data_IF_618196287713
#
_entry.id   IF_618196287713
#
_cell.length_a   1.000
_cell.length_b   1.000
_cell.length_c   1.000
_cell.angle_alpha   90.00
_cell.angle_beta   90.00
_cell.angle_gamma   90.00
#
_symmetry.space_group_name_H-M   'P 1'
#
loop_
_entity.id
_entity.type
_entity.pdbx_description
1 polymer ?
#
# COMPACT_ATOMS: atom_id res chain seq x y z
N UNK A 1 20.68 -0.09 14.31
CA UNK A 1 19.96 -1.68 13.53
C UNK A 1 18.26 -1.43 14.14
N UNK A 2 18.16 -1.26 15.20
CA UNK A 2 16.64 -1.77 15.51
C UNK A 2 15.86 -0.73 14.26
N UNK A 3 15.81 0.30 14.27
CA UNK A 3 14.94 1.51 13.73
C UNK A 3 15.24 1.40 12.22
N UNK A 4 16.05 0.56 11.51
CA UNK A 4 16.20 -0.16 10.14
C UNK A 4 15.35 -1.12 9.85
N UNK A 5 15.50 -1.61 10.90
CA UNK A 5 14.32 -2.87 10.70
C UNK A 5 12.90 -2.82 10.43
N UNK A 6 12.89 -2.08 12.00
CA UNK A 6 11.28 -1.36 11.80
C UNK A 6 10.75 -0.81 10.52
N UNK A 7 11.37 0.25 9.57
CA UNK A 7 11.40 0.38 8.56
C UNK A 7 10.97 -0.23 7.76
N UNK A 8 11.80 -1.29 7.07
CA UNK A 8 11.77 -2.75 6.14
C UNK A 8 10.66 -3.04 6.43
N UNK A 9 10.31 -3.44 7.86
CA UNK A 9 9.07 -3.94 8.59
C UNK A 9 8.05 -3.31 7.91
N UNK A 10 8.24 -2.19 7.78
CA UNK A 10 7.13 -0.95 7.73
C UNK A 10 6.66 -1.26 6.26
N UNK A 11 7.71 -1.02 5.23
CA UNK A 11 7.67 -1.14 3.52
C UNK A 11 6.92 -2.35 3.38
N UNK A 12 7.54 -3.43 4.10
CA UNK A 12 6.26 -5.36 4.07
C UNK A 12 5.15 -5.39 4.50
N UNK A 13 4.33 -4.01 4.55
CA UNK A 13 3.05 -4.10 5.01
C UNK A 13 2.27 -4.45 3.58
N UNK A 14 2.22 -6.24 3.31
CA UNK A 14 1.32 -6.58 2.79
C UNK A 14 0.09 -6.56 3.32
N UNK A 15 -0.85 -6.60 2.88
CA UNK A 15 -2.44 -6.60 3.12
C UNK A 15 -2.67 -7.75 3.54
N UNK A 16 -2.00 -8.92 3.82
CA UNK A 16 -2.40 -10.45 4.63
C UNK A 16 -1.55 -10.50 6.18
N UNK A 17 -1.11 -9.51 6.74
CA UNK A 17 -0.78 -9.61 8.23
C UNK A 17 -0.97 -8.41 8.35
N UNK A 18 -1.81 -8.37 9.45
CA UNK A 18 -2.14 -6.92 10.20
C UNK A 18 -1.15 -6.27 10.44
N UNK A 19 -1.20 -4.82 10.78
CA UNK A 19 -0.13 -4.05 10.41
C UNK A 19 0.92 -4.53 11.72
N UNK A 20 2.00 -5.20 11.53
CA UNK A 20 2.33 -5.60 13.16
C UNK A 20 2.58 -4.32 13.93
N UNK A 21 2.65 -2.98 12.97
CA UNK A 21 3.21 -1.81 13.21
C UNK A 21 2.75 -0.91 14.33
N UNK A 22 0.99 -1.43 14.35
CA UNK A 22 0.05 -0.71 15.26
C UNK A 22 -0.23 -1.67 16.37
N UNK A 23 -0.64 -2.31 16.51
CA UNK A 23 -0.26 -3.62 17.86
C UNK A 23 1.17 -4.13 18.46
N UNK A 24 2.25 -3.65 17.47
CA UNK A 24 3.64 -3.32 18.38
C UNK A 24 3.64 -1.99 18.39
N UNK A 25 3.50 -1.15 17.90
CA UNK A 25 3.42 0.33 18.51
C UNK A 25 2.80 0.39 19.80
N UNK A 26 1.71 0.35 19.84
CA UNK A 26 0.78 1.05 21.21
C UNK A 26 0.80 -0.17 21.79
N UNK A 27 0.70 -1.31 21.74
CA UNK A 27 1.04 -2.79 22.89
C UNK A 27 2.41 -2.18 23.00
N UNK A 28 3.57 -2.41 22.46
CA UNK A 28 5.00 -2.05 22.98
C UNK A 28 5.38 -0.73 23.68
N UNK A 29 4.25 0.19 23.30
CA UNK A 29 4.70 1.28 24.29
C UNK A 29 4.04 1.20 25.89
N UNK A 30 2.71 0.30 25.77
CA UNK A 30 2.05 0.27 26.86
C UNK A 30 2.97 -0.56 27.80
N UNK A 31 3.65 -1.57 27.04
CA UNK A 31 4.60 -2.74 27.71
C UNK A 31 5.99 -1.50 28.25
N UNK A 32 6.22 -0.61 27.56
CA UNK A 32 7.71 -0.02 27.94
C UNK A 32 7.18 0.90 29.12
N UNK A 33 5.87 1.36 29.34
CA UNK A 33 6.07 2.44 30.33
C UNK A 33 5.75 1.27 31.51
N UNK A 34 5.03 0.14 31.48
CA UNK A 34 5.05 -0.59 32.30
C UNK A 34 6.30 -1.00 32.95
N UNK A 35 7.00 -1.47 31.99
CA UNK A 35 8.51 -1.49 32.48
C UNK A 35 9.31 -0.51 33.28
N UNK A 36 9.24 0.79 33.11
CA UNK A 36 9.66 1.95 33.37
C UNK A 36 9.20 2.41 34.84
N UNK A 37 8.18 1.98 35.09
CA UNK A 37 7.23 1.89 36.42
C UNK A 37 8.14 0.91 37.48
N UNK A 38 8.55 -0.36 36.96
CA UNK A 38 9.33 -1.85 37.51
C UNK A 38 10.37 -1.51 37.98
N UNK A 39 10.89 -0.33 36.60
CA UNK A 39 12.66 -0.83 36.71
C UNK A 39 13.36 -0.02 37.57
N UNK A 40 14.36 -0.40 37.78
CA UNK A 40 15.75 0.09 38.65
C UNK A 40 16.05 1.08 37.67
N UNK A 41 16.17 2.84 38.73
CA UNK A 41 16.73 3.83 38.15
C UNK A 41 17.84 3.85 37.03
N UNK A 42 18.96 3.11 37.03
CA UNK A 42 19.80 2.88 36.14
C UNK A 42 19.12 2.37 34.51
N UNK A 43 18.14 1.93 34.47
CA UNK A 43 17.58 1.41 33.56
C UNK A 43 16.25 1.67 32.94
N UNK A 44 15.83 2.57 33.38
CA UNK A 44 14.70 4.11 33.45
C UNK A 44 15.31 4.88 31.93
N UNK A 45 16.12 4.67 31.65
CA UNK A 45 16.34 5.65 30.19
C UNK A 45 16.17 4.21 29.02
N UNK A 46 16.39 3.19 28.93
CA UNK A 46 16.45 2.54 28.51
C UNK A 46 15.00 2.60 27.69
N UNK A 47 14.01 2.37 28.78
CA UNK A 47 12.60 2.06 28.72
C UNK A 47 11.81 3.67 27.99
N UNK A 48 12.28 4.68 28.46
CA UNK A 48 12.33 5.96 27.82
C UNK A 48 12.52 6.08 26.70
N UNK A 49 13.87 5.38 26.21
CA UNK A 49 14.47 5.42 24.44
C UNK A 49 13.09 4.55 23.53
N UNK A 50 12.66 3.22 24.02
CA UNK A 50 12.32 2.31 23.60
C UNK A 50 10.58 2.61 23.73
N UNK A 51 10.44 3.85 24.38
CA UNK A 51 8.89 4.56 24.36
C UNK A 51 8.77 5.36 23.09
N UNK A 52 9.71 5.95 23.47
CA UNK A 52 9.94 7.11 22.40
C UNK A 52 10.22 6.59 20.97
N UNK A 53 10.61 5.78 20.78
CA UNK A 53 10.74 5.06 19.66
C UNK A 53 9.56 4.33 18.81
N UNK A 54 9.06 3.60 19.50
CA UNK A 54 7.67 3.21 19.34
C UNK A 54 6.57 4.36 18.90
N UNK A 55 6.44 5.09 19.66
CA UNK A 55 5.43 6.58 19.49
C UNK A 55 6.05 6.97 18.22
N UNK A 56 7.73 7.79 17.47
CA UNK A 56 7.79 8.34 16.18
C UNK A 56 7.81 7.03 15.52
N UNK A 57 7.08 5.46 15.61
CA UNK A 57 6.91 4.92 14.80
C UNK A 57 5.74 5.33 13.97
N UNK A 58 5.01 5.94 14.72
CA UNK A 58 3.02 5.93 13.82
C UNK A 58 3.38 7.30 12.83
N UNK A 59 3.79 8.45 13.33
CA UNK A 59 3.73 9.19 12.04
C UNK A 59 4.86 8.73 10.78
N UNK A 60 5.91 8.08 11.05
CA UNK A 60 6.75 7.81 10.45
C UNK A 60 5.68 6.28 9.30
N UNK A 61 5.19 5.75 9.75
CA UNK A 61 3.91 4.89 8.83
C UNK A 61 3.13 5.50 8.43
N UNK A 62 2.50 6.78 8.72
CA UNK A 62 1.82 7.51 8.20
C UNK A 62 2.31 7.81 6.78
N UNK A 63 3.60 8.70 6.98
CA UNK A 63 4.43 9.15 5.97
C UNK A 63 4.96 8.02 4.60
N UNK A 64 5.31 7.11 5.16
CA UNK A 64 5.67 5.75 4.59
C UNK A 64 4.20 5.64 3.41
N UNK A 65 3.10 5.41 4.00
CA UNK A 65 1.65 4.73 3.57
C UNK A 65 1.24 5.73 2.23
N UNK A 66 1.41 7.10 2.87
CA UNK A 66 1.28 8.50 1.59
C UNK A 66 2.45 8.39 0.70
N UNK A 67 3.20 7.91 1.17
CA UNK A 67 4.47 7.66 -0.25
C UNK A 67 3.91 6.42 -1.29
N UNK A 68 3.85 5.37 -0.63
CA UNK A 68 3.63 4.52 -0.99
C UNK A 68 2.30 4.80 -1.95
N UNK A 69 1.20 5.33 -1.64
CA UNK A 69 0.18 5.63 -2.16
C UNK A 69 0.26 6.44 -3.83
N UNK A 70 1.07 7.72 -3.49
CA UNK A 70 1.47 8.35 -4.31
C UNK A 70 1.91 7.48 -5.88
N UNK A 71 3.31 6.81 -5.44
CA UNK A 71 3.85 6.19 -5.81
C UNK A 71 3.07 4.88 -7.00
N UNK A 72 1.82 4.42 -6.50
CA UNK A 72 1.48 3.07 -6.40
C UNK A 72 0.16 4.13 -7.46
N UNK A 73 -0.44 5.36 -7.15
CA UNK A 73 -1.09 6.11 -8.32
C UNK A 73 -0.39 6.48 -9.48
N UNK A 74 0.48 6.56 -9.68
CA UNK A 74 1.74 7.34 -10.61
C UNK A 74 1.82 6.15 -11.46
N UNK A 75 2.45 4.98 -10.94
CA UNK A 75 2.70 3.53 -11.80
C UNK A 75 1.07 3.29 -12.52
N UNK A 76 -0.18 3.31 -11.61
CA UNK A 76 -1.19 3.02 -12.08
C UNK A 76 -1.76 4.11 -13.78
N UNK A 77 -1.23 5.21 -13.39
CA UNK A 77 -1.17 6.50 -14.19
C UNK A 77 -0.72 5.92 -15.81
N UNK A 78 0.25 4.71 -15.61
CA UNK A 78 0.99 4.09 -16.82
C UNK A 78 0.12 3.37 -17.16
N UNK A 79 -0.66 2.65 -16.55
CA UNK A 79 -1.65 1.39 -16.76
C UNK A 79 -2.55 1.92 -17.36
N UNK A 80 -3.62 3.41 -17.04
CA UNK A 80 -4.84 3.79 -17.18
C UNK A 80 -4.19 4.38 -18.50
N UNK A 81 -3.06 5.11 -19.01
CA UNK A 81 -2.97 5.84 -20.20
C UNK A 81 -2.52 4.63 -21.70
N UNK A 82 -2.38 3.07 -21.31
CA UNK A 82 -2.45 2.20 -22.07
C UNK A 82 -3.63 1.73 -22.62
N UNK A 83 -4.38 1.48 -20.98
CA UNK A 83 -5.92 1.25 -21.61
C UNK A 83 -6.56 2.13 -22.36
N UNK A 84 -6.60 3.25 -22.26
CA UNK A 84 -7.07 4.53 -23.04
C UNK A 84 -5.99 4.34 -24.62
N UNK A 85 -5.18 4.19 -24.87
CA UNK A 85 -4.65 3.62 -26.33
C UNK A 85 -5.01 2.67 -26.80
N UNK A 86 -5.37 1.29 -25.81
CA UNK A 86 -5.29 0.23 -26.25
C UNK A 86 -7.29 0.34 -27.43
N UNK A 87 -7.94 1.07 -25.80
CA UNK A 87 -9.28 1.49 -26.21
C UNK A 87 -9.16 2.19 -27.36
N UNK A 88 -8.96 3.37 -27.32
CA UNK A 88 -8.52 3.93 -28.71
C UNK A 88 -8.55 3.01 -30.24
N UNK A 89 -7.76 2.09 -30.09
CA UNK A 89 -6.97 1.16 -31.15
C UNK A 89 -8.00 -0.01 -31.39
N UNK A 90 -8.36 -0.61 -30.47
CA UNK A 90 -9.31 -1.67 -30.68
C UNK A 90 -11.14 -1.55 -30.27
N UNK A 91 -11.35 -0.27 -30.19
CA UNK A 91 -12.82 0.38 -29.49
C UNK A 91 -13.57 -0.70 -28.57
N UNK A 92 -12.63 -0.87 -27.98
CA UNK A 92 -12.84 -2.10 -26.73
C UNK A 92 -11.73 -1.95 -25.24
N UNK A 93 -12.35 -2.11 -24.22
CA UNK A 93 -10.89 -2.32 -23.40
C UNK A 93 -10.68 -3.97 -23.20
N UNK A 94 -9.14 -4.53 -22.76
CA UNK A 94 -9.14 -5.48 -22.87
C UNK A 94 -9.77 -6.29 -21.87
N UNK A 95 -9.70 -7.41 -21.58
CA UNK A 95 -10.36 -8.49 -20.63
C UNK A 95 -9.52 -8.63 -19.27
N UNK A 96 -8.35 -8.28 -19.42
CA UNK A 96 -6.95 -8.32 -18.62
C UNK A 96 -5.96 -7.66 -19.10
N UNK A 97 -4.70 -6.98 -17.73
CA UNK A 97 -3.97 -6.50 -18.24
C UNK A 97 -2.85 -7.00 -19.01
N UNK A 98 -2.64 -7.98 -18.85
CA UNK A 98 -1.83 -9.09 -19.92
C UNK A 98 -1.58 -8.22 -21.34
N UNK A 99 -3.15 -8.14 -21.74
CA UNK A 99 -3.06 -7.75 -23.20
C UNK A 99 -2.56 -6.63 -23.88
N UNK A 100 -2.04 -5.76 -22.53
CA UNK A 100 -1.54 -4.24 -22.33
C UNK A 100 -0.14 -4.68 -23.10
N UNK A 101 0.49 -5.42 -23.02
CA UNK A 101 1.95 -6.51 -23.07
C UNK A 101 2.46 -7.55 -24.11
N UNK A 102 3.56 -7.30 -24.41
CA UNK A 102 4.50 -6.21 -24.76
C UNK A 102 4.15 -5.16 -25.53
N UNK A 103 2.77 -4.95 -26.14
CA UNK A 103 2.66 -4.08 -27.66
C UNK A 103 2.25 -2.75 -26.84
N UNK A 104 1.01 -2.51 -26.10
CA UNK A 104 1.53 -0.92 -25.31
C UNK A 104 2.05 -0.71 -24.27
N UNK A 105 2.69 -1.51 -23.36
CA UNK A 105 3.40 -1.69 -21.95
C UNK A 105 4.89 -2.68 -22.34
N UNK A 106 6.10 -2.62 -22.08
CA UNK A 106 7.12 -3.62 -21.77
C UNK A 106 6.48 -4.71 -21.13
N UNK A 107 6.03 -4.03 -19.84
CA UNK A 107 6.12 -4.91 -18.46
C UNK A 107 5.13 -4.37 -18.23
N UNK A 108 3.72 -5.14 -16.68
CA UNK A 108 2.99 -4.35 -15.70
C UNK A 108 4.03 -3.98 -14.43
N UNK A 109 3.85 -2.81 -14.32
CA UNK A 109 4.18 -1.95 -13.01
C UNK A 109 3.08 -2.61 -12.48
N UNK A 110 4.12 -3.10 -10.76
CA UNK A 110 3.44 -3.49 -9.87
C UNK A 110 3.45 -1.98 -9.10
N UNK A 111 2.40 -2.24 -7.60
CA UNK A 111 2.12 -1.26 -6.81
C UNK A 111 3.56 -1.18 -6.04
N UNK A 112 3.63 0.16 -5.21
CA UNK A 112 5.08 0.54 -3.94
C UNK A 112 4.53 -0.17 -2.92
N UNK A 113 3.43 -1.11 -2.73
CA UNK A 113 3.61 -1.84 -1.42
C UNK A 113 3.79 -3.61 -2.03
N UNK A 114 4.65 -3.57 -0.96
CA UNK A 114 5.23 -4.55 -0.41
C UNK A 114 6.72 -4.83 -1.46
N UNK A 115 7.78 -4.51 -0.98
CA UNK A 115 9.60 -4.62 -1.02
C UNK A 115 9.63 -6.14 -2.00
N UNK A 116 9.99 -6.87 -1.19
CA UNK A 116 10.07 -8.23 -0.72
C UNK A 116 9.37 -9.22 -2.21
N UNK A 117 7.93 -8.67 -1.80
CA UNK A 117 6.62 -9.04 -2.53
C UNK A 117 5.94 -8.28 -3.18
N UNK A 118 6.17 -7.28 -4.45
CA UNK A 118 5.59 -6.22 -4.98
C UNK A 118 4.22 -7.22 -5.15
N UNK A 119 3.09 -6.02 -4.74
CA UNK A 119 1.65 -6.13 -4.84
C UNK A 119 1.13 -6.23 -6.14
N UNK A 120 0.81 -6.79 -7.10
CA UNK A 120 -0.08 -6.73 -8.57
C UNK A 120 -0.68 -5.47 -8.08
N UNK A 121 -1.74 -4.52 -9.41
CA UNK A 121 -2.44 -3.75 -9.49
C UNK A 121 -3.83 -5.07 -10.07
N UNK A 122 -4.64 -4.85 -9.21
CA UNK A 122 -6.04 -5.35 -9.52
C UNK A 122 -6.81 -4.77 -10.58
N UNK A 123 -7.23 -5.42 -11.75
CA UNK A 123 -8.23 -4.94 -12.60
C UNK A 123 -9.32 -5.47 -13.10
N UNK A 124 -10.49 -4.71 -13.05
CA UNK A 124 -11.93 -5.09 -13.34
C UNK A 124 -12.11 -4.94 -14.62
N UNK A 125 -12.61 -5.72 -15.23
CA UNK A 125 -12.64 -5.35 -16.83
C UNK A 125 -14.34 -4.63 -17.15
N UNK A 126 -14.71 -4.73 -17.83
CA UNK A 126 -16.15 -4.55 -18.69
C UNK A 126 -16.67 -5.34 -18.07
N UNK A 127 -16.99 -6.30 -18.49
CA UNK A 127 -17.19 -7.28 -18.08
C UNK A 127 -17.90 -7.96 -17.33
N UNK A 128 -16.76 -7.77 -15.76
CA UNK A 128 -16.54 -8.11 -14.31
C UNK A 128 -17.75 -6.84 -14.01
N UNK A 129 -17.51 -5.29 -14.75
CA UNK A 129 -18.31 -4.56 -14.30
C UNK A 129 -19.75 -4.09 -14.42
N UNK A 130 -20.27 -5.23 -15.13
CA UNK A 130 -21.46 -5.09 -16.18
C UNK A 130 -21.80 -3.76 -16.26
N UNK A 131 -20.92 -3.30 -16.98
CA UNK A 131 -20.89 -1.63 -18.04
C UNK A 131 -19.41 -1.97 -18.71
N UNK A 132 -20.39 -1.72 -20.11
CA UNK A 132 -19.49 -2.20 -21.29
C UNK A 132 -18.41 -1.20 -21.33
N UNK A 133 -18.50 0.09 -21.12
CA UNK A 133 -17.93 1.29 -21.17
C UNK A 133 -16.94 1.67 -19.97
N UNK A 134 -16.74 0.75 -18.85
CA UNK A 134 -16.05 1.21 -17.79
C UNK A 134 -15.02 0.20 -17.31
N UNK A 135 -14.08 0.38 -16.73
CA UNK A 135 -13.18 -0.33 -16.24
C UNK A 135 -12.89 0.12 -14.73
N UNK A 136 -12.04 -0.79 -13.73
CA UNK A 136 -11.04 -0.52 -12.49
C UNK A 136 -10.31 -0.74 -12.38
N UNK A 137 -9.34 0.22 -12.09
CA UNK A 137 -7.97 -0.59 -11.24
C UNK A 137 -7.57 -0.28 -10.15
N UNK A 138 -7.65 -1.10 -9.49
CA UNK A 138 -7.56 -1.36 -7.55
C UNK A 138 -5.92 -2.17 -7.50
N UNK A 139 -5.71 -1.58 -6.08
CA UNK A 139 -4.98 -1.99 -5.14
C UNK A 139 -4.84 -1.98 -3.75
N UNK A 140 -4.88 -3.43 -3.08
CA UNK A 140 -4.67 -3.13 -1.56
C UNK A 140 -3.33 -1.74 -0.47
N UNK A 141 -3.68 -1.20 0.01
CA UNK A 141 -3.27 -0.54 0.81
C UNK A 141 -2.53 -0.99 2.20
N UNK A 142 -2.81 -2.19 2.56
CA UNK A 142 -3.26 -2.77 3.97
C UNK A 142 -4.31 -2.53 4.62
N UNK A 143 -4.22 -3.00 5.33
CA UNK A 143 -5.37 -3.28 6.85
C UNK A 143 -6.77 -3.70 6.50
N UNK A 144 -7.05 -4.01 5.14
CA UNK A 144 -8.83 -4.13 4.21
C UNK A 144 -8.76 -2.87 3.66
N UNK A 145 -7.95 -1.88 3.75
CA UNK A 145 -7.67 -0.81 2.40
C UNK A 145 -7.91 -1.26 1.42
N UNK A 146 -8.67 -0.81 0.37
CA UNK A 146 -8.13 -0.76 -1.18
C UNK A 146 -8.66 0.43 -1.51
N UNK A 147 -7.59 0.90 -2.60
CA UNK A 147 -7.65 2.20 -3.29
C UNK A 147 -8.71 1.48 -4.79
N UNK A 148 -9.01 2.06 -5.46
CA UNK A 148 -9.78 2.17 -6.64
C UNK A 148 -10.18 3.51 -7.52
N UNK A 149 -9.50 3.21 -8.81
CA UNK A 149 -9.97 3.98 -9.86
C UNK A 149 -10.86 3.30 -10.96
N UNK A 150 -12.02 4.41 -10.74
CA UNK A 150 -13.00 4.46 -12.11
C UNK A 150 -12.78 4.94 -13.15
N UNK A 151 -12.63 4.57 -14.54
CA UNK A 151 -12.75 5.16 -15.79
C UNK A 151 -14.22 5.72 -15.91
N UNK A 152 -15.01 5.79 -15.27
CA UNK A 152 -16.49 6.49 -15.42
C UNK A 152 -15.99 8.34 -14.67
N UNK A 153 -15.32 8.31 -13.08
CA UNK A 153 -15.10 9.26 -12.69
C UNK A 153 -13.85 9.84 -12.80
N UNK A 154 -13.47 9.21 -13.21
CA UNK A 154 -11.53 9.48 -13.48
C UNK A 154 -10.73 9.77 -11.78
N UNK A 155 -11.38 9.36 -10.95
CA UNK A 155 -11.06 9.54 -9.61
C UNK A 155 -10.38 8.09 -8.78
N UNK A 156 -9.96 8.16 -7.79
CA UNK A 156 -9.68 7.15 -6.60
C UNK A 156 -11.07 7.30 -5.63
N UNK A 157 -11.25 5.79 -5.66
CA UNK A 157 -12.27 5.87 -4.50
C UNK A 157 -11.61 4.51 -3.30
N UNK A 158 -11.77 4.63 -2.37
CA UNK A 158 -10.92 4.16 -0.82
C UNK A 158 -12.18 3.33 -0.41
N UNK A 159 -11.97 1.95 -0.19
CA UNK A 159 -13.16 1.45 0.70
C UNK A 159 -12.46 0.39 1.88
N UNK A 160 -13.09 0.08 2.82
CA UNK A 160 -12.31 -0.28 3.98
C UNK A 160 -12.84 -1.93 4.28
#
# INVERSE_FOLDING_TARGET
>A
MALAALLLLQLETNAWLLPPVLSLGVGGSLVAVGGYAMSRWRWRQYWLITAAALLLQLPLYLLVQQWQNRISQRRAGVIIRALATYHRTQQQFPDSLAQLTPRYLPRLPTTAYGIVTPAPFQYYSPALTNDSATYQLGYGMGLFVQAFYSSSTGQWTYHE
#
